data_IF_183685016710
#
_entry.id   IF_183685016710
#
_cell.length_a   1.000
_cell.length_b   1.000
_cell.length_c   1.000
_cell.angle_alpha   90.00
_cell.angle_beta   90.00
_cell.angle_gamma   90.00
#
_symmetry.space_group_name_H-M   'P 1'
#
loop_
_entity.id
_entity.type
_entity.pdbx_description
1 polymer ?
#
# COMPACT_ATOMS: atom_id res chain seq x y z
N UNK A 1 -38.01 1.30 15.72
CA UNK A 1 -36.90 2.38 15.14
C UNK A 1 -35.95 1.36 14.89
N UNK A 2 -36.07 0.07 15.35
CA UNK A 2 -34.52 -1.08 15.55
C UNK A 2 -34.54 -1.42 14.21
N UNK A 3 -35.64 -1.67 13.28
CA UNK A 3 -35.97 -3.13 12.36
C UNK A 3 -35.42 -2.59 11.33
N UNK A 4 -35.81 -0.94 10.89
CA UNK A 4 -35.42 -0.54 9.48
C UNK A 4 -33.90 -0.21 9.66
N UNK A 5 -32.93 0.14 10.68
CA UNK A 5 -31.57 0.57 10.99
C UNK A 5 -31.12 -0.61 11.04
N UNK A 6 -31.62 -1.85 11.24
CA UNK A 6 -31.40 -2.78 11.24
C UNK A 6 -30.68 -3.32 9.49
N UNK A 7 -31.75 -3.44 9.08
CA UNK A 7 -31.88 -4.26 8.05
C UNK A 7 -31.00 -3.02 6.70
N UNK A 8 -30.72 -1.27 7.22
CA UNK A 8 -29.86 -0.57 6.01
C UNK A 8 -28.37 -0.93 6.36
N UNK A 9 -28.39 -1.28 7.28
CA UNK A 9 -26.74 -1.37 7.90
C UNK A 9 -26.23 -3.28 7.04
N UNK A 10 -27.23 -4.06 7.54
CA UNK A 10 -27.07 -5.56 6.68
C UNK A 10 -27.08 -4.98 4.96
N UNK A 11 -27.69 -4.08 4.83
CA UNK A 11 -27.62 -3.80 3.10
C UNK A 11 -26.33 -3.45 3.03
N UNK A 12 -26.16 -1.97 3.25
CA UNK A 12 -24.48 -1.00 3.20
C UNK A 12 -23.77 -2.32 3.24
N UNK A 13 -23.58 -3.40 4.26
CA UNK A 13 -22.18 -4.24 4.49
C UNK A 13 -22.48 -5.44 3.04
N UNK A 14 -23.38 -5.61 2.62
CA UNK A 14 -23.56 -6.14 1.26
C UNK A 14 -23.09 -5.74 0.34
N UNK A 15 -23.22 -4.18 0.25
CA UNK A 15 -22.69 -3.30 -1.35
C UNK A 15 -21.32 -3.40 -0.68
N UNK A 16 -21.21 -2.70 0.57
CA UNK A 16 -19.53 -2.96 0.65
C UNK A 16 -18.72 -4.55 0.47
N UNK A 17 -19.27 -5.24 0.75
CA UNK A 17 -18.88 -6.34 0.39
C UNK A 17 -18.61 -7.21 -1.40
N UNK A 18 -19.24 -6.20 -1.69
CA UNK A 18 -19.50 -6.73 -3.45
C UNK A 18 -18.34 -6.32 -4.31
N UNK A 19 -18.70 -4.74 -3.36
CA UNK A 19 -17.45 -3.71 -3.79
C UNK A 19 -16.36 -4.25 -4.14
N UNK A 20 -15.50 -4.62 -2.47
CA UNK A 20 -14.41 -4.81 -2.14
C UNK A 20 -14.48 -6.27 -3.33
N UNK A 21 -14.96 -7.23 -3.41
CA UNK A 21 -14.75 -8.52 -4.74
C UNK A 21 -14.44 -8.04 -5.91
N UNK A 22 -15.22 -6.93 -6.29
CA UNK A 22 -14.91 -6.42 -7.44
C UNK A 22 -13.13 -5.47 -8.15
N UNK A 23 -13.18 -5.21 -6.86
CA UNK A 23 -11.61 -4.86 -6.57
C UNK A 23 -10.94 -5.70 -6.44
N UNK A 24 -10.94 -6.42 -5.49
CA UNK A 24 -9.92 -7.73 -5.52
C UNK A 24 -9.84 -8.37 -7.00
N UNK A 25 -11.11 -8.47 -7.92
CA UNK A 25 -11.17 -9.33 -8.91
C UNK A 25 -10.08 -8.34 -9.89
N UNK A 26 -10.45 -7.27 -10.08
CA UNK A 26 -10.12 -5.86 -10.54
C UNK A 26 -7.82 -6.19 -10.47
N UNK A 27 -7.60 -6.33 -9.10
CA UNK A 27 -6.52 -6.38 -9.26
C UNK A 27 -5.93 -7.96 -9.80
N UNK A 28 -6.51 -8.85 -9.64
CA UNK A 28 -6.15 -9.95 -10.20
C UNK A 28 -6.10 -10.02 -11.56
N UNK A 29 -7.02 -9.41 -11.98
CA UNK A 29 -7.61 -9.28 -13.98
C UNK A 29 -6.18 -8.44 -14.58
N UNK A 30 -5.84 -7.05 -13.29
CA UNK A 30 -4.75 -6.09 -13.88
C UNK A 30 -3.57 -6.88 -13.73
N UNK A 31 -2.91 -7.69 -12.89
CA UNK A 31 -1.45 -8.61 -12.51
C UNK A 31 -1.85 -9.47 -13.79
N UNK A 32 -2.49 -10.19 -14.13
CA UNK A 32 -2.46 -11.53 -15.05
C UNK A 32 -2.42 -10.70 -16.47
N UNK A 33 -2.79 -10.00 -16.53
CA UNK A 33 -3.30 -9.25 -17.99
C UNK A 33 -2.86 -8.02 -18.50
N UNK A 34 -2.50 -6.98 -17.36
CA UNK A 34 -2.14 -5.68 -17.54
C UNK A 34 -3.37 -5.04 -17.82
N UNK A 35 -3.34 -3.90 -17.31
CA UNK A 35 -4.65 -3.12 -17.36
C UNK A 35 -5.20 -2.49 -18.48
N UNK A 36 -4.24 -2.38 -19.58
CA UNK A 36 -5.09 -2.12 -20.42
C UNK A 36 -5.88 -3.56 -21.13
N UNK A 37 -5.18 -4.43 -21.28
CA UNK A 37 -6.17 -5.99 -21.51
C UNK A 37 -6.78 -6.42 -21.22
N UNK A 38 -7.61 -5.76 -19.23
CA UNK A 38 -7.93 -6.26 -18.89
C UNK A 38 -9.60 -5.76 -19.50
N UNK A 39 -10.73 -6.37 -19.56
CA UNK A 39 -11.97 -5.69 -19.70
C UNK A 39 -13.00 -5.80 -18.52
N UNK A 40 -14.03 -4.50 -18.46
CA UNK A 40 -15.30 -4.81 -17.05
C UNK A 40 -15.93 -5.90 -17.34
N UNK A 41 -16.00 -7.10 -18.36
CA UNK A 41 -16.52 -8.23 -18.29
C UNK A 41 -15.66 -9.25 -17.38
N UNK A 42 -13.98 -9.22 -18.39
CA UNK A 42 -13.65 -10.06 -17.47
C UNK A 42 -13.38 -9.72 -15.73
N UNK A 43 -13.57 -8.50 -15.70
CA UNK A 43 -13.45 -8.38 -14.13
C UNK A 43 -14.75 -9.06 -13.06
N UNK A 44 -15.75 -8.93 -13.89
CA UNK A 44 -17.41 -8.66 -13.38
C UNK A 44 -17.69 -10.63 -13.35
N UNK A 45 -16.76 -11.09 -14.27
CA UNK A 45 -16.78 -12.63 -14.66
C UNK A 45 -15.96 -13.35 -13.37
N UNK A 46 -14.63 -13.01 -13.02
CA UNK A 46 -14.00 -13.34 -12.00
C UNK A 46 -14.59 -12.59 -10.87
N UNK A 47 -15.16 -11.56 -10.72
CA UNK A 47 -16.00 -11.44 -9.19
C UNK A 47 -17.26 -12.14 -8.76
N UNK A 48 -17.81 -12.85 -10.30
CA UNK A 48 -18.76 -13.56 -9.88
C UNK A 48 -19.92 -12.72 -9.57
N UNK A 49 -20.29 -11.43 -10.38
CA UNK A 49 -21.19 -10.80 -10.07
C UNK A 49 -21.82 -10.51 -11.99
N UNK A 50 -22.64 -9.97 -11.87
CA UNK A 50 -23.62 -9.47 -13.39
C UNK A 50 -22.90 -8.39 -13.76
N UNK A 51 -22.26 -7.70 -15.11
CA UNK A 51 -21.77 -6.82 -15.61
C UNK A 51 -22.68 -5.80 -15.19
N UNK A 52 -23.96 -5.45 -14.90
CA UNK A 52 -24.95 -4.75 -15.19
C UNK A 52 -24.55 -3.98 -13.21
N UNK A 53 -24.10 -5.52 -12.59
CA UNK A 53 -23.89 -5.46 -11.03
C UNK A 53 -22.29 -4.47 -10.87
N UNK A 54 -21.46 -4.99 -11.71
CA UNK A 54 -20.28 -3.75 -11.19
C UNK A 54 -20.40 -2.69 -11.80
N UNK A 55 -21.31 -2.13 -13.10
CA UNK A 55 -21.01 -0.77 -13.31
C UNK A 55 -22.05 -0.20 -11.92
N UNK A 56 -22.68 -0.56 -11.58
CA UNK A 56 -23.79 -0.21 -10.29
C UNK A 56 -22.72 0.14 -8.99
N UNK A 57 -21.51 0.02 -9.07
CA UNK A 57 -20.40 -0.08 -8.30
C UNK A 57 -18.85 0.64 -9.00
N UNK A 58 -18.79 0.88 -10.07
CA UNK A 58 -17.91 1.26 -10.50
C UNK A 58 -18.05 1.50 -12.46
N UNK A 59 -18.18 3.26 -12.69
CA UNK A 59 -18.79 3.38 -13.98
C UNK A 59 -17.54 2.89 -14.99
N UNK A 60 -16.18 2.85 -15.20
CA UNK A 60 -14.99 2.89 -15.85
C UNK A 60 -13.88 1.90 -15.12
N UNK A 61 -12.81 1.71 -15.48
CA UNK A 61 -11.50 1.19 -15.28
C UNK A 61 -11.18 2.50 -14.37
N UNK A 62 -10.75 3.33 -14.78
CA UNK A 62 -10.19 4.20 -13.62
C UNK A 62 -11.30 4.34 -12.37
N UNK A 63 -12.43 4.33 -12.18
CA UNK A 63 -12.91 3.75 -11.16
C UNK A 63 -12.37 3.11 -10.05
N UNK A 64 -12.48 1.71 -11.07
CA UNK A 64 -11.38 0.65 -9.85
C UNK A 64 -10.08 0.99 -9.38
N UNK A 65 -9.49 1.58 -10.05
CA UNK A 65 -7.72 2.26 -9.61
C UNK A 65 -8.21 3.17 -8.67
N UNK A 66 -9.53 4.05 -8.45
CA UNK A 66 -10.07 4.97 -7.38
C UNK A 66 -9.71 3.96 -5.85
N UNK A 67 -10.52 2.59 -6.66
CA UNK A 67 -10.90 1.56 -4.94
C UNK A 67 -9.92 0.67 -4.64
N UNK A 68 -8.91 0.28 -5.86
CA UNK A 68 -7.53 0.10 -5.86
C UNK A 68 -7.06 0.85 -4.01
N UNK A 69 -6.48 1.89 -4.84
CA UNK A 69 -5.75 2.83 -4.12
C UNK A 69 -6.76 3.09 -2.58
N UNK A 70 -8.20 2.62 -2.47
CA UNK A 70 -8.77 2.93 -1.03
C UNK A 70 -8.07 1.89 -0.45
N UNK A 71 -8.01 0.38 -0.90
CA UNK A 71 -7.45 -0.83 -0.26
C UNK A 71 -6.44 -0.99 0.08
N UNK A 72 -5.24 -0.06 -0.52
CA UNK A 72 -3.95 0.17 -0.41
C UNK A 72 -3.60 1.14 0.90
N UNK A 73 -4.96 1.67 0.85
CA UNK A 73 -4.73 3.32 2.13
C UNK A 73 -5.08 2.07 3.31
N UNK A 74 -6.19 1.38 3.01
CA UNK A 74 -6.87 0.29 4.18
C UNK A 74 -5.58 -0.72 4.95
N UNK A 75 -4.71 -1.11 3.80
CA UNK A 75 -3.54 -2.13 4.23
C UNK A 75 -2.66 -0.92 4.72
N UNK A 76 -2.24 0.08 4.03
CA UNK A 76 -1.37 0.96 4.94
C UNK A 76 -1.68 1.75 6.17
N UNK A 77 -3.21 1.57 6.68
CA UNK A 77 -3.58 2.41 8.01
C UNK A 77 -2.73 1.44 9.24
N UNK A 78 -2.42 0.07 9.15
CA UNK A 78 -2.03 -0.93 10.06
C UNK A 78 -0.35 -0.31 10.46
N UNK A 79 -0.17 -0.08 8.91
CA UNK A 79 1.29 0.99 9.14
C UNK A 79 1.39 2.07 9.76
N UNK A 80 0.55 2.73 9.98
CA UNK A 80 0.27 4.41 10.10
C UNK A 80 0.18 4.14 11.94
N UNK A 81 -1.06 2.99 11.77
CA UNK A 81 -0.83 3.47 13.77
C UNK A 81 0.25 2.36 14.22
N UNK A 82 0.89 2.12 13.49
CA UNK A 82 2.47 1.38 14.11
C UNK A 82 3.00 2.81 14.09
N UNK A 83 3.15 3.73 13.68
CA UNK A 83 3.71 4.80 13.53
C UNK A 83 3.83 6.10 14.27
N UNK A 84 2.24 5.50 15.28
CA UNK A 84 2.01 6.24 16.09
C UNK A 84 1.73 6.08 17.40
N UNK A 85 2.62 4.98 17.53
CA UNK A 85 2.92 4.26 18.64
C UNK A 85 3.68 4.93 19.43
N UNK A 86 3.36 5.75 20.73
CA UNK A 86 4.52 6.15 21.57
C UNK A 86 5.64 5.58 22.45
N UNK A 87 5.78 4.46 21.53
CA UNK A 87 7.19 3.17 22.57
C UNK A 87 8.30 3.75 22.19
N UNK A 88 9.35 2.98 22.28
CA UNK A 88 10.84 3.04 21.73
C UNK A 88 10.65 3.75 20.13
N UNK A 89 10.83 4.63 19.87
CA UNK A 89 11.22 5.26 18.38
C UNK A 89 11.58 3.98 17.44
N UNK A 90 12.80 3.63 18.18
CA UNK A 90 13.98 2.33 17.36
C UNK A 90 13.59 0.98 17.28
N UNK A 91 12.40 0.62 18.12
CA UNK A 91 11.87 -0.46 17.83
C UNK A 91 10.91 -0.18 16.64
N UNK A 92 9.88 0.66 17.32
CA UNK A 92 8.58 1.23 16.55
C UNK A 92 9.40 0.93 14.28
N UNK A 93 10.56 1.96 14.14
CA UNK A 93 11.00 2.12 12.88
C UNK A 93 11.60 0.67 12.39
N UNK A 94 12.73 -0.39 13.18
CA UNK A 94 12.72 -1.29 12.81
C UNK A 94 11.02 -2.03 12.21
N UNK A 95 10.43 -2.57 13.29
CA UNK A 95 9.04 -3.36 12.85
C UNK A 95 8.25 -2.61 11.72
N UNK A 96 8.40 -1.06 11.31
CA UNK A 96 7.96 -0.73 10.11
C UNK A 96 8.50 -1.28 9.34
N UNK A 97 9.82 -0.86 8.82
CA UNK A 97 10.59 -1.62 7.81
C UNK A 97 10.77 -2.78 7.86
N UNK A 98 10.58 -4.14 8.49
CA UNK A 98 10.58 -5.24 8.34
C UNK A 98 8.70 -5.80 7.84
N UNK A 99 8.06 -4.65 8.86
CA UNK A 99 5.69 -4.92 8.12
C UNK A 99 6.30 -4.64 6.84
N UNK A 100 6.66 -3.52 6.07
CA UNK A 100 6.26 -2.69 4.96
C UNK A 100 6.88 -3.49 3.95
N UNK A 101 8.45 -3.75 4.17
CA UNK A 101 9.14 -4.43 3.49
C UNK A 101 8.26 -6.33 2.80
N UNK A 102 7.92 -6.48 3.85
CA UNK A 102 7.05 -8.04 3.65
C UNK A 102 6.19 -7.80 3.20
N UNK A 103 5.30 -6.58 3.26
CA UNK A 103 3.51 -6.41 2.90
C UNK A 103 4.21 -6.32 1.02
N UNK A 104 5.22 -5.03 0.38
CA UNK A 104 5.21 -4.29 -0.58
C UNK A 104 6.41 -5.83 -1.27
N UNK A 105 6.90 -6.66 -1.05
CA UNK A 105 7.35 -7.50 -1.23
C UNK A 105 6.61 -8.92 -1.83
N UNK A 106 5.28 -9.28 -1.28
CA UNK A 106 4.27 -10.01 -1.26
C UNK A 106 4.01 -10.43 -2.65
N UNK A 107 4.17 -11.54 -3.58
CA UNK A 107 3.87 -11.31 -4.68
C UNK A 107 3.07 -10.73 -5.49
N UNK A 108 1.51 -10.82 -5.32
CA UNK A 108 0.54 -9.95 -5.93
C UNK A 108 0.51 -8.23 -5.49
N UNK A 109 1.11 -7.83 -4.67
CA UNK A 109 1.61 -6.56 -4.29
C UNK A 109 2.18 -6.42 -4.97
N UNK A 110 3.72 -7.00 -5.48
CA UNK A 110 4.69 -6.20 -6.06
C UNK A 110 4.47 -6.33 -7.76
N UNK A 111 3.47 -7.21 -8.27
CA UNK A 111 2.91 -7.60 -9.33
C UNK A 111 1.79 -6.23 -9.55
N UNK A 112 1.29 -5.71 -8.91
CA UNK A 112 0.27 -4.60 -9.12
C UNK A 112 1.12 -3.64 -8.75
N UNK A 113 1.92 -3.30 -8.13
CA UNK A 113 2.39 -2.40 -8.11
C UNK A 113 3.56 -2.12 -9.08
N UNK A 114 3.55 -2.53 -10.07
CA UNK A 114 4.47 -2.71 -11.35
C UNK A 114 3.69 -2.21 -12.00
N UNK A 115 2.33 -2.78 -12.08
CA UNK A 115 0.89 -2.64 -12.71
C UNK A 115 0.66 -0.57 -12.91
N UNK A 116 0.32 -0.67 -11.34
CA UNK A 116 0.32 0.84 -11.42
C UNK A 116 1.21 1.74 -11.75
N UNK A 117 3.02 1.17 -11.53
CA UNK A 117 4.19 2.59 -12.20
C UNK A 117 3.58 2.64 -13.06
N UNK A 118 3.56 1.43 -13.71
CA UNK A 118 3.15 2.00 -15.66
C UNK A 118 2.39 2.55 -16.19
N UNK A 119 1.26 2.35 -15.28
CA UNK A 119 0.00 3.08 -15.55
C UNK A 119 0.82 5.04 -15.13
N UNK A 120 0.86 4.41 -13.96
CA UNK A 120 0.93 6.29 -13.59
C UNK A 120 2.53 6.80 -14.20
N UNK A 121 3.16 6.34 -15.19
CA UNK A 121 3.88 7.05 -16.02
C UNK A 121 3.00 7.57 -17.25
N UNK A 122 1.98 7.65 -17.35
CA UNK A 122 1.49 7.71 -18.57
C UNK A 122 0.15 8.40 -18.20
N UNK A 123 -0.64 8.65 -17.06
CA UNK A 123 -1.69 9.03 -16.17
C UNK A 123 -1.57 9.70 -15.19
N UNK A 124 -1.68 11.05 -14.79
CA UNK A 124 -1.15 11.98 -14.09
C UNK A 124 -1.85 11.50 -12.68
N UNK A 125 -3.64 11.34 -13.17
CA UNK A 125 -4.11 11.26 -12.16
C UNK A 125 -4.09 10.17 -11.10
N UNK A 126 -3.84 8.97 -12.23
CA UNK A 126 -3.41 7.38 -11.30
C UNK A 126 -2.28 7.89 -10.44
N UNK A 127 -0.72 8.94 -10.38
CA UNK A 127 -0.30 8.83 -10.16
C UNK A 127 -0.55 9.48 -8.84
N UNK A 128 -1.23 10.53 -8.71
CA UNK A 128 -1.37 11.78 -7.55
C UNK A 128 -2.96 10.73 -6.94
N UNK A 129 -3.65 10.19 -7.06
CA UNK A 129 -4.08 9.07 -6.40
C UNK A 129 -3.22 8.13 -5.34
N UNK A 130 -2.42 7.19 -5.87
CA UNK A 130 -1.48 6.51 -5.19
C UNK A 130 0.15 7.25 -4.21
N UNK A 131 0.10 8.09 -4.93
CA UNK A 131 0.91 9.72 -4.72
C UNK A 131 0.13 10.10 -2.78
N UNK A 132 -0.71 10.42 -3.10
CA UNK A 132 -1.76 10.43 -1.27
C UNK A 132 -1.03 9.65 -0.42
N UNK A 133 -1.33 8.33 -0.93
CA UNK A 133 -1.06 7.58 0.07
C UNK A 133 0.03 7.19 0.77
N UNK A 134 0.96 7.16 -0.76
CA UNK A 134 2.75 7.48 -0.05
C UNK A 134 2.67 8.67 1.18
N UNK A 135 2.61 9.60 0.76
CA UNK A 135 2.79 11.05 1.42
C UNK A 135 2.21 10.87 2.61
N UNK A 136 1.04 10.03 2.89
CA UNK A 136 0.70 9.96 4.46
C UNK A 136 1.51 8.83 5.06
N UNK A 137 2.53 7.87 4.22
CA UNK A 137 3.38 6.97 5.18
C UNK A 137 4.72 7.93 5.19
N UNK A 138 5.59 8.85 4.38
CA UNK A 138 6.34 9.74 4.78
C UNK A 138 5.77 10.91 5.81
N UNK A 139 4.78 11.41 5.54
CA UNK A 139 4.48 12.26 6.90
C UNK A 139 4.73 11.43 8.33
N UNK A 140 3.95 10.02 8.36
CA UNK A 140 3.78 9.66 9.79
C UNK A 140 5.36 8.93 10.20
N UNK A 141 6.37 8.48 9.11
CA UNK A 141 7.29 7.79 9.04
C UNK A 141 8.28 9.25 9.95
N UNK A 142 8.42 10.21 8.83
CA UNK A 142 9.07 11.80 9.11
C UNK A 142 8.51 12.01 11.06
N UNK A 143 7.26 12.13 11.36
CA UNK A 143 6.87 12.15 12.58
C UNK A 143 7.78 10.99 13.69
N UNK A 144 7.62 9.99 13.33
CA UNK A 144 8.74 9.03 14.03
C UNK A 144 10.04 9.28 14.08
N UNK A 145 11.12 9.85 13.22
CA UNK A 145 11.91 10.15 12.78
C UNK A 145 12.37 11.11 14.16
N UNK A 146 11.42 12.44 13.79
CA UNK A 146 11.65 13.59 14.38
C UNK A 146 11.72 13.25 16.31
N UNK A 147 10.66 12.10 16.42
CA UNK A 147 10.72 11.46 17.77
C UNK A 147 11.70 11.42 18.64
N UNK A 148 12.41 10.12 17.43
CA UNK A 148 13.37 9.44 17.97
C UNK A 148 14.73 10.19 18.25
N UNK A 149 14.83 11.46 17.12
CA UNK A 149 16.14 12.56 17.53
C UNK A 149 15.98 13.53 18.69
N UNK A 150 14.57 13.54 19.09
CA UNK A 150 14.40 13.95 20.30
C UNK A 150 14.48 13.58 21.73
N UNK A 151 14.38 11.96 21.26
CA UNK A 151 14.69 11.03 22.07
C UNK A 151 16.07 10.69 22.42
N UNK A 152 16.94 10.59 21.84
CA UNK A 152 18.53 10.63 21.36
C UNK A 152 18.61 9.26 20.62
N UNK A 153 17.56 8.42 20.35
CA UNK A 153 17.44 7.21 19.60
C UNK A 153 18.13 7.46 17.90
N UNK A 154 17.70 8.98 17.92
CA UNK A 154 18.85 9.43 15.75
C UNK A 154 19.69 10.22 16.43
N UNK A 155 20.62 10.18 14.81
CA UNK A 155 21.17 11.42 14.87
C UNK A 155 20.54 12.70 15.16
N UNK A 156 20.82 13.81 15.51
CA UNK A 156 20.93 15.24 15.54
C UNK A 156 20.82 15.72 14.21
N UNK A 157 20.46 15.63 13.05
CA UNK A 157 21.04 15.69 11.83
C UNK A 157 19.47 16.64 11.24
N UNK A 158 19.28 17.57 10.53
CA UNK A 158 18.21 18.51 10.30
C UNK A 158 18.35 17.64 8.80
N UNK A 159 18.80 16.81 8.26
CA UNK A 159 18.71 16.08 7.16
C UNK A 159 18.01 14.58 7.06
N UNK A 160 17.79 14.06 8.64
CA UNK A 160 17.12 12.83 8.71
C UNK A 160 15.67 12.73 7.96
N UNK A 161 14.84 13.83 8.96
CA UNK A 161 13.38 14.00 8.30
C UNK A 161 13.35 13.82 6.90
N UNK A 162 14.42 14.54 5.74
CA UNK A 162 14.53 14.53 4.71
C UNK A 162 14.56 13.56 3.81
N UNK A 163 15.25 11.90 4.67
CA UNK A 163 15.79 11.24 4.13
C UNK A 163 14.03 10.24 4.12
N UNK A 164 12.98 10.55 4.30
CA UNK A 164 11.86 9.42 4.63
C UNK A 164 11.34 9.32 3.22
N UNK A 165 11.01 9.98 1.89
CA UNK A 165 11.08 9.47 0.85
C UNK A 165 11.97 8.23 0.02
N UNK A 166 13.58 8.82 0.28
CA UNK A 166 14.32 7.64 0.27
C UNK A 166 14.41 6.43 0.94
N UNK A 167 14.34 6.23 1.90
CA UNK A 167 13.58 5.31 3.16
C UNK A 167 12.76 4.67 2.27
N UNK A 168 11.52 4.69 1.83
CA UNK A 168 10.63 4.18 0.95
C UNK A 168 10.96 3.80 -0.31
N UNK A 169 11.28 4.32 -0.66
CA UNK A 169 11.79 4.18 -2.33
C UNK A 169 12.95 2.75 -1.96
N UNK A 170 13.89 2.82 -0.56
CA UNK A 170 15.11 1.61 -0.82
C UNK A 170 14.02 0.43 -0.66
N UNK A 171 13.21 0.60 0.17
CA UNK A 171 12.38 -0.74 1.10
C UNK A 171 11.75 -0.87 -0.48
N UNK A 172 10.63 -0.10 -1.38
CA UNK A 172 10.26 -0.37 -1.96
C UNK A 172 10.80 -1.33 -3.73
N UNK A 173 12.12 -0.79 -3.89
CA UNK A 173 12.69 -1.04 -4.94
C UNK A 173 13.27 -2.99 -3.96
N UNK A 174 13.80 -2.73 -3.19
CA UNK A 174 14.79 -3.85 -2.89
C UNK A 174 13.03 -5.39 -2.30
N UNK A 175 12.02 -4.53 -1.97
CA UNK A 175 10.76 -5.37 -2.16
C UNK A 175 10.88 -6.16 -3.21
N UNK A 176 10.29 -5.58 -4.52
CA UNK A 176 10.34 -5.38 -5.85
C UNK A 176 10.98 -6.46 -6.51
N UNK A 177 12.84 -6.11 -6.12
CA UNK A 177 13.52 -7.19 -6.70
C UNK A 177 13.51 -8.36 -6.33
N UNK A 178 13.49 -8.75 -5.24
CA UNK A 178 13.42 -9.73 -4.59
C UNK A 178 11.60 -10.69 -4.47
N UNK A 179 11.03 -10.08 -5.33
CA UNK A 179 9.92 -10.63 -5.74
C UNK A 179 9.68 -10.89 -7.27
N UNK A 180 10.49 -10.33 -7.75
CA UNK A 180 11.22 -10.23 -9.63
C UNK A 180 12.21 -11.83 -9.51
N UNK A 181 12.78 -12.37 -8.15
CA UNK A 181 13.79 -13.26 -7.72
C UNK A 181 12.81 -14.42 -7.12
N UNK A 182 11.82 -14.46 -7.08
CA UNK A 182 10.90 -16.01 -6.48
C UNK A 182 11.06 -15.69 -5.77
N UNK A 183 11.42 -14.58 -4.27
CA UNK A 183 11.12 -14.62 -2.81
C UNK A 183 12.55 -15.34 -2.70
N UNK A 184 13.39 -15.52 -3.23
CA UNK A 184 14.79 -15.83 -2.49
C UNK A 184 15.54 -14.76 -2.05
N UNK A 185 16.17 -15.04 -0.32
CA UNK A 185 17.49 -14.14 -0.43
C UNK A 185 16.53 -13.06 0.74
N UNK A 186 15.13 -12.91 0.95
CA UNK A 186 13.96 -12.10 1.15
C UNK A 186 14.87 -11.73 2.65
N UNK A 187 15.22 -12.86 3.78
CA UNK A 187 15.31 -13.04 5.23
C UNK A 187 16.59 -11.61 4.98
N UNK A 188 17.82 -12.31 4.24
CA UNK A 188 18.74 -11.58 4.33
C UNK A 188 19.13 -10.20 3.54
N UNK A 189 18.30 -10.06 2.37
CA UNK A 189 17.52 -8.61 1.93
C UNK A 189 17.13 -7.02 3.39
N UNK A 190 16.24 -8.04 3.42
CA UNK A 190 15.72 -7.50 4.91
C UNK A 190 16.15 -6.91 5.91
N UNK A 191 17.36 -7.97 6.66
CA UNK A 191 17.79 -7.85 7.62
C UNK A 191 19.31 -6.70 6.93
N UNK A 192 20.26 -6.76 5.60
CA UNK A 192 20.74 -5.60 5.09
C UNK A 192 20.43 -4.33 5.10
N UNK A 193 18.79 -4.53 4.23
CA UNK A 193 18.13 -2.79 4.30
C UNK A 193 18.06 -2.22 5.54
N UNK A 194 17.82 -3.10 6.94
CA UNK A 194 17.31 -2.68 8.18
C UNK A 194 19.01 -1.82 8.64
N UNK A 195 20.19 -2.64 7.99
CA UNK A 195 21.67 -2.03 8.61
C UNK A 195 21.86 -1.03 7.80
N UNK A 196 21.79 -0.77 6.38
CA UNK A 196 21.89 0.20 5.71
C UNK A 196 20.82 1.52 6.27
N UNK A 197 19.70 1.43 6.36
CA UNK A 197 18.68 2.39 6.80
C UNK A 197 20.00 3.04 8.39
N UNK A 198 19.99 1.83 9.11
CA UNK A 198 20.32 2.36 10.31
C UNK A 198 21.99 2.82 10.41
N UNK A 199 22.63 2.69 9.20
CA UNK A 199 24.07 3.59 9.23
C UNK A 199 23.58 5.23 8.86
N UNK A 200 22.20 5.49 8.16
CA UNK A 200 22.01 6.91 8.08
C UNK A 200 21.50 7.64 8.93
N UNK A 201 20.45 6.24 10.05
CA UNK A 201 19.50 7.51 10.94
C UNK A 201 20.08 7.25 12.47
N UNK A 202 20.46 6.14 13.41
CA UNK A 202 20.85 5.72 14.37
C UNK A 202 22.32 6.48 14.60
N UNK A 203 22.55 7.09 15.97
CA UNK A 203 23.18 8.00 16.66
C UNK A 203 24.93 7.17 16.85
#
# INVERSE_FOLDING_TARGET
MDKKKAAAQSRAGKVEKTRLKIVEAAAACFIAKGFHQSSMRDIATLAGVSLGNLYNHFENKAELINGLAELEAQENAVLLRLLEDTGSPTSTFHTFIERYFTMVRAPDNAALTAEIFSEAMRNDAIYQIFDENRQSLIQALNGLLIAGQKAGDFKSDPLIPSLTPLILDLIEASALRIALAGGEGAKAEGKLLQSVIDLWVKA
#
